data_IF_028077570924
#
_entry.id   IF_028077570924
#
_cell.length_a   1.000
_cell.length_b   1.000
_cell.length_c   1.000
_cell.angle_alpha   90.00
_cell.angle_beta   90.00
_cell.angle_gamma   90.00
#
_symmetry.space_group_name_H-M   'P 1'
#
loop_
_entity.id
_entity.type
_entity.pdbx_description
1 polymer ?
#
# COMPACT_ATOMS: atom_id res chain seq x y z
N UNK A 1 -1.38 -43.08 -58.02
CA UNK A 1 -0.22 -43.23 -56.55
C UNK A 1 -1.14 -42.51 -55.40
N UNK A 2 -1.84 -43.31 -54.71
CA UNK A 2 -2.21 -42.86 -53.27
C UNK A 2 -0.74 -42.55 -51.63
N UNK A 3 -0.41 -41.60 -51.54
CA UNK A 3 0.93 -41.63 -50.96
C UNK A 3 -0.40 -41.81 -49.35
N UNK A 4 0.14 -42.39 -48.71
CA UNK A 4 -0.38 -42.61 -47.20
C UNK A 4 0.64 -41.76 -46.78
N UNK A 5 -0.33 -40.87 -46.05
CA UNK A 5 0.50 -39.84 -44.82
C UNK A 5 0.08 -40.14 -43.63
N UNK A 6 1.20 -40.13 -42.91
CA UNK A 6 0.76 -40.72 -41.40
C UNK A 6 0.74 -39.56 -40.60
N UNK A 7 -0.25 -39.00 -39.96
CA UNK A 7 0.11 -38.15 -38.78
C UNK A 7 0.92 -38.24 -37.10
N UNK A 8 1.65 -37.41 -37.27
CA UNK A 8 2.37 -37.66 -36.14
C UNK A 8 2.43 -36.65 -35.20
N UNK A 9 2.25 -36.66 -33.94
CA UNK A 9 2.50 -35.55 -32.61
C UNK A 9 4.02 -35.32 -32.67
N UNK A 10 4.80 -34.24 -33.48
CA UNK A 10 6.37 -33.86 -33.31
C UNK A 10 6.90 -32.77 -33.41
N UNK A 11 7.54 -32.75 -32.31
CA UNK A 11 8.08 -30.78 -31.84
C UNK A 11 9.19 -30.43 -32.50
N UNK A 12 10.18 -32.10 -33.28
CA UNK A 12 11.39 -31.49 -33.90
C UNK A 12 11.17 -30.75 -35.29
N UNK A 13 11.65 -29.46 -35.49
CA UNK A 13 11.30 -29.33 -36.79
C UNK A 13 12.06 -29.67 -38.25
N UNK A 14 13.20 -29.98 -37.66
CA UNK A 14 14.01 -30.62 -39.24
C UNK A 14 13.20 -32.14 -39.54
N UNK A 15 12.19 -32.98 -38.42
CA UNK A 15 12.45 -33.77 -39.04
C UNK A 15 10.64 -33.81 -40.29
N UNK A 16 10.09 -33.28 -39.38
CA UNK A 16 8.57 -33.26 -40.37
C UNK A 16 8.69 -31.78 -41.11
N UNK A 17 8.66 -32.21 -42.70
CA UNK A 17 8.53 -31.11 -43.91
C UNK A 17 7.19 -30.38 -44.22
N UNK A 18 6.00 -31.24 -43.98
CA UNK A 18 4.56 -30.36 -43.57
C UNK A 18 3.72 -30.58 -42.36
N UNK A 19 3.61 -29.41 -41.91
CA UNK A 19 2.67 -29.21 -40.58
C UNK A 19 1.55 -28.91 -41.56
N UNK A 20 0.72 -29.42 -40.70
CA UNK A 20 -0.60 -28.85 -40.68
C UNK A 20 -1.56 -28.08 -39.43
N UNK A 21 -1.22 -27.35 -39.09
CA UNK A 21 -1.75 -26.48 -37.84
C UNK A 21 -3.41 -26.92 -37.71
N UNK A 22 -4.11 -27.55 -36.74
CA UNK A 22 -5.07 -27.81 -36.26
C UNK A 22 -5.37 -26.18 -35.70
N UNK A 23 -5.82 -25.01 -35.78
CA UNK A 23 -6.64 -24.23 -35.61
C UNK A 23 -8.02 -24.26 -35.00
N UNK A 24 -8.06 -24.96 -33.68
CA UNK A 24 -9.72 -25.28 -33.52
C UNK A 24 -10.23 -23.99 -32.77
N UNK A 25 -11.26 -23.46 -34.22
CA UNK A 25 -12.10 -22.57 -33.61
C UNK A 25 -12.87 -22.75 -32.92
N UNK A 26 -12.69 -21.34 -31.92
CA UNK A 26 -13.13 -21.18 -30.54
C UNK A 26 -12.86 -22.12 -29.40
N UNK A 27 -11.76 -21.87 -29.05
CA UNK A 27 -11.37 -21.89 -28.23
C UNK A 27 -11.34 -20.08 -27.70
N UNK A 28 -12.17 -19.89 -26.54
CA UNK A 28 -12.53 -18.70 -25.94
C UNK A 28 -10.75 -18.41 -25.57
N UNK A 29 -10.25 -17.36 -25.28
CA UNK A 29 -9.41 -16.54 -24.83
C UNK A 29 -9.55 -16.96 -23.53
N UNK A 30 -9.55 -18.27 -22.88
CA UNK A 30 -9.26 -18.91 -21.14
C UNK A 30 -8.03 -18.27 -21.27
N UNK A 31 -7.42 -17.26 -19.86
CA UNK A 31 -6.26 -16.78 -19.14
C UNK A 31 -5.63 -18.05 -18.92
N UNK A 32 -4.72 -18.15 -19.67
CA UNK A 32 -3.66 -18.97 -19.40
C UNK A 32 -3.64 -19.16 -17.79
N UNK A 33 -4.34 -19.42 -16.79
CA UNK A 33 -4.03 -19.72 -15.70
C UNK A 33 -2.65 -20.19 -15.59
N UNK A 34 -1.83 -19.71 -15.12
CA UNK A 34 -0.23 -20.56 -14.97
C UNK A 34 -0.82 -21.30 -13.63
N UNK A 35 -0.60 -23.16 -14.21
CA UNK A 35 -1.32 -23.99 -13.20
C UNK A 35 0.21 -23.28 -12.37
N UNK A 36 0.39 -22.37 -11.21
CA UNK A 36 1.03 -22.36 -10.29
C UNK A 36 1.51 -23.54 -9.64
N UNK A 37 2.72 -24.11 -9.12
CA UNK A 37 2.98 -25.59 -8.69
C UNK A 37 2.60 -25.66 -7.15
N UNK A 38 1.21 -26.20 -7.12
CA UNK A 38 0.44 -26.78 -6.33
C UNK A 38 1.27 -28.07 -5.28
N UNK A 39 1.16 -27.63 -3.82
CA UNK A 39 1.92 -28.51 -2.80
C UNK A 39 0.27 -28.90 -2.05
N UNK A 40 0.59 -30.20 -1.32
CA UNK A 40 -0.25 -30.42 -0.35
C UNK A 40 -0.40 -29.43 0.97
N UNK A 41 -1.33 -28.86 0.76
CA UNK A 41 -0.99 -27.98 2.20
C UNK A 41 -0.99 -28.62 3.52
N UNK A 42 -1.54 -30.21 3.62
CA UNK A 42 -0.51 -30.78 4.24
C UNK A 42 0.17 -32.01 4.20
N UNK A 43 1.72 -31.76 4.56
CA UNK A 43 2.07 -31.27 5.70
C UNK A 43 3.07 -30.30 5.70
N UNK A 44 2.53 -29.53 4.20
CA UNK A 44 4.01 -28.37 3.43
C UNK A 44 3.79 -27.26 4.47
N UNK A 45 2.52 -26.63 4.60
CA UNK A 45 1.76 -25.26 4.69
C UNK A 45 1.87 -25.96 6.59
N UNK A 46 1.28 -26.39 7.17
CA UNK A 46 1.07 -26.35 7.95
C UNK A 46 2.37 -26.77 8.98
N UNK A 47 3.39 -27.49 8.67
CA UNK A 47 4.25 -27.49 9.53
C UNK A 47 5.23 -26.04 9.39
N UNK A 48 5.20 -25.37 8.68
CA UNK A 48 5.77 -24.02 8.41
C UNK A 48 4.95 -22.82 9.06
N UNK A 49 3.72 -23.29 9.33
CA UNK A 49 2.93 -22.27 10.38
C UNK A 49 3.49 -22.64 11.46
N UNK A 50 3.33 -23.68 11.97
CA UNK A 50 3.91 -24.11 13.31
C UNK A 50 5.06 -23.43 13.54
N UNK A 51 6.37 -23.44 12.60
CA UNK A 51 7.20 -23.39 12.88
C UNK A 51 7.49 -21.64 13.22
N UNK A 52 6.61 -20.97 12.14
CA UNK A 52 6.47 -19.44 12.28
C UNK A 52 5.78 -18.70 13.42
N UNK A 53 4.69 -19.41 14.18
CA UNK A 53 4.06 -19.00 15.26
C UNK A 53 5.01 -19.58 16.01
N UNK A 54 5.99 -20.67 16.50
CA UNK A 54 6.72 -20.92 17.48
C UNK A 54 7.92 -20.17 17.58
N UNK A 55 8.10 -19.44 16.50
CA UNK A 55 9.34 -18.52 16.71
C UNK A 55 8.64 -17.06 16.76
N UNK A 56 7.42 -16.52 16.63
CA UNK A 56 6.35 -15.53 16.79
C UNK A 56 6.60 -15.84 18.51
N UNK A 57 6.12 -16.73 19.09
CA UNK A 57 6.16 -16.83 20.62
C UNK A 57 7.30 -16.50 21.28
N UNK A 58 8.40 -17.33 20.73
CA UNK A 58 9.95 -16.88 21.39
C UNK A 58 10.13 -15.88 21.68
N UNK A 59 10.16 -14.73 19.99
CA UNK A 59 10.63 -13.54 19.87
C UNK A 59 10.01 -12.74 20.78
N UNK A 60 7.87 -13.45 21.23
CA UNK A 60 7.13 -12.24 22.16
C UNK A 60 7.79 -12.51 23.79
N UNK A 61 8.06 -13.82 23.74
CA UNK A 61 8.69 -13.83 25.15
C UNK A 61 9.64 -13.32 25.43
N UNK A 62 10.75 -13.84 24.62
CA UNK A 62 12.35 -12.40 24.42
C UNK A 62 11.85 -11.16 25.12
N UNK A 63 11.03 -10.65 23.90
CA UNK A 63 10.31 -8.99 24.36
C UNK A 63 10.21 -8.76 25.36
N UNK A 64 9.12 -9.54 26.30
CA UNK A 64 8.24 -9.85 27.44
C UNK A 64 9.42 -9.93 28.26
N UNK A 65 10.63 -10.89 28.50
CA UNK A 65 11.77 -10.91 29.61
C UNK A 65 12.21 -9.12 29.29
N UNK A 66 12.78 -8.97 28.61
CA UNK A 66 13.35 -7.61 28.26
C UNK A 66 12.75 -6.31 28.67
N UNK A 67 11.95 -5.93 27.96
CA UNK A 67 10.73 -4.65 28.22
C UNK A 67 9.85 -4.93 29.16
N UNK A 68 9.34 -4.00 29.80
CA UNK A 68 8.55 -3.61 30.57
C UNK A 68 7.32 -3.50 30.00
N UNK A 69 6.32 -3.88 30.18
CA UNK A 69 4.91 -3.33 29.42
C UNK A 69 4.74 -1.99 30.25
N UNK A 70 4.26 -0.89 29.84
CA UNK A 70 4.21 0.50 29.78
C UNK A 70 2.78 0.78 30.51
N UNK A 71 2.74 0.16 31.71
CA UNK A 71 1.22 -0.14 31.99
C UNK A 71 1.06 1.12 33.18
N UNK A 72 0.00 2.14 33.08
CA UNK A 72 -0.27 2.86 33.74
C UNK A 72 -1.22 2.20 35.06
N UNK A 73 -1.29 3.11 36.26
CA UNK A 73 -1.99 3.07 37.30
C UNK A 73 -3.76 2.67 36.79
N UNK A 74 -3.78 1.91 38.30
CA UNK A 74 -6.00 1.67 37.99
C UNK A 74 -6.35 2.68 37.99
N UNK A 75 -7.32 2.88 36.59
CA UNK A 75 -8.45 4.18 36.28
C UNK A 75 -8.94 4.98 37.55
N UNK A 76 -8.83 5.53 37.64
CA UNK A 76 -9.50 6.61 38.25
C UNK A 76 -10.05 8.12 37.61
N UNK A 77 -11.54 8.26 37.34
CA UNK A 77 -12.14 9.47 36.76
C UNK A 77 -11.61 10.71 37.27
N UNK A 78 -10.91 10.58 38.53
CA UNK A 78 -10.36 12.05 38.65
C UNK A 78 -9.57 12.40 38.71
N UNK A 79 -8.37 11.71 37.81
CA UNK A 79 -6.77 12.41 37.18
C UNK A 79 -6.90 11.73 35.77
N UNK A 80 -7.04 12.72 34.95
CA UNK A 80 -6.29 12.46 33.56
C UNK A 80 -5.02 12.01 33.48
N UNK A 81 -4.18 11.41 33.09
CA UNK A 81 -3.02 11.34 32.01
C UNK A 81 -2.80 12.42 31.82
N UNK A 82 -1.48 12.92 32.11
CA UNK A 82 -1.13 14.34 31.03
C UNK A 82 0.86 13.80 30.51
N UNK A 83 0.86 13.20 29.11
CA UNK A 83 0.06 13.19 28.28
C UNK A 83 -0.49 11.96 28.48
N UNK A 84 -1.77 11.69 27.20
CA UNK A 84 -2.34 10.59 27.27
C UNK A 84 -2.07 9.88 25.70
N UNK A 85 -1.22 9.14 25.78
CA UNK A 85 -1.01 8.16 24.66
C UNK A 85 -1.58 7.24 23.97
N UNK A 86 -2.70 7.18 23.03
CA UNK A 86 -2.86 6.19 22.32
C UNK A 86 -1.89 4.78 22.03
N UNK A 87 -2.20 3.46 22.32
CA UNK A 87 -1.60 2.71 21.58
C UNK A 87 -0.63 3.15 19.78
N UNK A 88 0.67 2.60 19.99
CA UNK A 88 1.28 2.67 18.95
C UNK A 88 0.84 2.81 17.29
N UNK A 89 -0.36 2.01 17.44
CA UNK A 89 -1.05 1.67 15.86
C UNK A 89 -2.00 2.47 15.72
N UNK A 90 -2.53 3.10 16.89
CA UNK A 90 -3.28 4.33 16.56
C UNK A 90 -2.90 5.88 16.97
N UNK A 91 -1.84 6.13 17.41
CA UNK A 91 -0.91 7.09 17.62
C UNK A 91 -0.92 8.32 16.09
N UNK A 92 -0.96 7.45 15.16
CA UNK A 92 -0.72 8.47 14.00
C UNK A 92 -2.64 8.97 13.76
N UNK A 93 -3.52 8.27 14.06
CA UNK A 93 -4.96 8.65 14.11
C UNK A 93 -4.99 9.94 14.99
N UNK A 94 -4.55 9.66 16.06
CA UNK A 94 -4.36 10.22 17.32
C UNK A 94 -3.89 11.90 17.01
N UNK A 95 -2.65 11.60 16.40
CA UNK A 95 -2.37 13.24 15.75
C UNK A 95 -2.97 13.27 14.82
N UNK A 96 -3.76 12.61 14.15
CA UNK A 96 -4.38 13.25 12.68
C UNK A 96 -5.94 13.76 13.87
N UNK A 97 -6.34 13.49 14.63
CA UNK A 97 -7.22 13.98 15.49
C UNK A 97 -6.92 15.27 15.79
N UNK A 98 -5.71 15.95 16.28
CA UNK A 98 -5.06 17.09 16.96
C UNK A 98 -5.19 18.23 15.72
N UNK A 99 -4.63 17.88 14.63
CA UNK A 99 -5.22 18.80 13.33
C UNK A 99 -6.56 19.20 12.85
N UNK A 100 -7.40 17.92 12.89
CA UNK A 100 -8.85 18.31 12.56
C UNK A 100 -9.99 18.42 13.48
N UNK A 101 -10.82 18.98 13.24
CA UNK A 101 -12.07 18.88 14.10
C UNK A 101 -12.18 16.77 14.68
N UNK A 102 -13.02 16.78 15.41
CA UNK A 102 -12.89 15.46 15.81
C UNK A 102 -13.75 14.50 14.73
N UNK A 103 -15.09 15.60 14.26
CA UNK A 103 -15.71 14.48 13.62
C UNK A 103 -15.19 14.71 12.24
N UNK A 104 -14.02 15.44 11.77
CA UNK A 104 -13.44 14.88 10.43
C UNK A 104 -12.31 13.66 10.54
N UNK A 105 -11.29 14.44 11.75
CA UNK A 105 -10.29 13.36 11.85
C UNK A 105 -10.69 11.82 12.42
N UNK A 106 -11.91 11.69 13.33
CA UNK A 106 -12.09 10.43 14.32
C UNK A 106 -13.45 9.69 13.80
N UNK A 107 -14.44 10.55 12.64
CA UNK A 107 -15.48 9.58 12.10
C UNK A 107 -15.69 9.31 10.72
N UNK A 108 -15.46 10.92 10.33
CA UNK A 108 -15.54 11.22 8.52
C UNK A 108 -14.65 10.66 7.63
N UNK A 109 -12.96 10.49 8.28
CA UNK A 109 -11.97 9.83 7.45
C UNK A 109 -11.99 8.34 7.62
N UNK A 110 -12.23 7.70 8.81
CA UNK A 110 -12.13 6.31 9.16
C UNK A 110 -13.21 5.71 8.12
N UNK A 111 -14.57 6.16 8.66
CA UNK A 111 -15.32 5.78 7.65
C UNK A 111 -15.55 5.76 6.51
N UNK A 112 -15.35 6.95 5.80
CA UNK A 112 -14.38 6.65 4.13
C UNK A 112 -13.29 5.59 3.82
N UNK A 113 -12.47 5.92 4.73
CA UNK A 113 -11.51 4.56 4.71
C UNK A 113 -12.05 3.12 4.62
N UNK A 114 -13.31 2.81 5.53
CA UNK A 114 -13.98 1.69 5.24
C UNK A 114 -14.82 0.92 4.01
N UNK A 115 -15.75 2.64 4.15
CA UNK A 115 -16.28 2.49 2.63
C UNK A 115 -15.48 2.48 1.13
N UNK A 116 -14.37 3.01 1.42
CA UNK A 116 -13.48 2.45 0.33
C UNK A 116 -12.93 1.35 0.18
N UNK A 117 -12.79 0.46 1.19
CA UNK A 117 -12.52 -0.85 1.30
C UNK A 117 -13.18 -1.84 1.22
N UNK A 118 -14.58 -1.34 0.69
CA UNK A 118 -15.90 -2.47 0.54
C UNK A 118 -16.10 -1.65 -0.86
N UNK A 119 -15.75 -0.59 -1.67
CA UNK A 119 -16.57 -0.21 -2.36
C UNK A 119 -15.24 -0.58 -3.96
N UNK A 120 -14.07 -0.55 -3.19
CA UNK A 120 -13.14 -1.02 -4.11
C UNK A 120 -13.00 -2.43 -5.15
N UNK A 121 -13.53 -3.22 -4.50
CA UNK A 121 -13.48 -4.59 -5.44
C UNK A 121 -14.87 -4.16 -6.45
N UNK A 122 -15.80 -3.53 -6.23
CA UNK A 122 -16.88 -3.36 -6.72
C UNK A 122 -16.22 -2.16 -8.65
N UNK A 123 -15.64 -1.51 -8.07
CA UNK A 123 -14.59 -0.64 -9.03
C UNK A 123 -13.63 -1.37 -10.34
N UNK A 124 -14.06 -1.07 -11.51
CA UNK A 124 -12.55 -2.03 -12.48
C UNK A 124 -11.25 -0.89 -12.28
N UNK A 125 -10.64 -0.45 -10.93
CA UNK A 125 -9.69 0.38 -10.83
C UNK A 125 -8.33 -0.36 -11.41
N UNK A 126 -8.41 -1.71 -11.35
CA UNK A 126 -7.15 -1.60 -11.47
C UNK A 126 -6.81 -2.97 -12.26
N UNK A 127 -7.85 -3.26 -13.38
CA UNK A 127 -7.56 -4.65 -14.02
C UNK A 127 -6.45 -4.53 -14.71
N UNK A 128 -6.15 -3.61 -15.07
CA UNK A 128 -4.74 -2.93 -15.77
C UNK A 128 -3.36 -2.46 -14.80
N UNK A 129 -2.31 -3.10 -14.76
CA UNK A 129 -1.11 -2.90 -14.04
C UNK A 129 -0.66 -2.40 -14.86
N UNK A 130 -1.22 -0.92 -15.36
CA UNK A 130 -0.11 -0.17 -16.66
C UNK A 130 0.16 1.35 -15.79
N UNK A 131 1.37 1.49 -16.24
CA UNK A 131 1.64 3.09 -15.92
C UNK A 131 0.75 4.14 -15.59
N UNK A 132 0.86 5.21 -14.92
CA UNK A 132 0.35 6.32 -14.52
C UNK A 132 -0.51 7.02 -15.86
N UNK A 133 0.74 6.86 -16.99
CA UNK A 133 0.87 7.93 -17.60
C UNK A 133 0.50 7.00 -18.85
N UNK A 134 0.05 6.26 -19.20
CA UNK A 134 0.12 5.24 -20.35
C UNK A 134 -1.65 5.62 -21.53
N UNK A 135 -2.67 5.61 -20.43
CA UNK A 135 -4.25 5.64 -21.02
C UNK A 135 -3.89 7.10 -21.85
N UNK A 136 -4.25 7.91 -20.82
CA UNK A 136 -5.06 9.41 -21.36
C UNK A 136 -3.78 9.86 -20.25
N UNK A 137 -2.67 10.82 -20.78
CA UNK A 137 -1.82 11.48 -20.40
C UNK A 137 -2.18 12.80 -20.12
N UNK A 138 -3.16 13.40 -20.37
CA UNK A 138 -3.87 14.85 -20.18
C UNK A 138 -4.91 14.56 -19.14
N UNK A 139 -5.86 13.67 -19.50
CA UNK A 139 -6.81 13.76 -18.71
C UNK A 139 -5.95 13.40 -16.78
N UNK A 140 -5.02 12.47 -16.86
CA UNK A 140 -4.28 11.83 -15.56
C UNK A 140 -3.50 12.78 -15.08
N UNK A 141 -2.95 14.13 -15.95
CA UNK A 141 -2.22 15.42 -15.80
C UNK A 141 -3.28 16.22 -14.76
N UNK A 142 -4.50 16.23 -15.60
CA UNK A 142 -5.61 17.52 -14.94
C UNK A 142 -5.90 16.49 -13.71
N UNK A 143 -6.36 15.50 -13.47
CA UNK A 143 -7.03 14.90 -12.19
C UNK A 143 -5.85 14.90 -11.33
N UNK A 144 -4.91 14.67 -11.65
CA UNK A 144 -3.63 14.45 -10.92
C UNK A 144 -3.48 15.85 -10.08
N UNK A 145 -3.06 17.13 -10.83
CA UNK A 145 -3.21 18.22 -10.21
C UNK A 145 -4.16 18.77 -10.04
N UNK A 146 -5.15 18.99 -10.60
CA UNK A 146 -6.44 19.54 -9.63
C UNK A 146 -7.02 18.94 -8.37
N UNK A 147 -6.35 17.14 -8.26
CA UNK A 147 -6.80 16.53 -6.57
C UNK A 147 -5.97 17.01 -6.08
N UNK A 148 -4.67 16.96 -6.85
CA UNK A 148 -3.24 17.34 -5.44
C UNK A 148 -3.60 18.35 -5.30
N UNK A 149 -3.80 19.65 -5.85
CA UNK A 149 -3.54 21.02 -5.36
C UNK A 149 -4.77 21.70 -4.53
N UNK A 150 -6.03 20.69 -4.72
CA UNK A 150 -7.28 20.96 -3.90
C UNK A 150 -6.72 20.39 -2.43
N UNK A 151 -6.50 18.85 -2.80
CA UNK A 151 -6.24 18.21 -1.34
C UNK A 151 -4.57 18.96 -0.35
N UNK A 152 -3.77 19.74 -1.71
CA UNK A 152 -2.70 20.46 -0.61
C UNK A 152 -3.09 21.91 -0.13
N UNK A 153 -4.35 22.69 -0.73
CA UNK A 153 -5.37 23.72 -0.69
C UNK A 153 -5.99 23.59 0.83
N UNK A 154 -6.55 22.21 0.90
CA UNK A 154 -7.43 21.84 2.20
C UNK A 154 -5.92 21.89 3.50
N UNK A 155 -5.16 20.92 2.65
CA UNK A 155 -4.13 20.36 4.72
C UNK A 155 -3.72 21.77 4.50
N UNK A 156 -3.33 22.70 4.10
CA UNK A 156 -2.90 24.21 3.83
C UNK A 156 -4.18 25.35 4.98
N UNK A 157 -4.90 25.06 4.34
CA UNK A 157 -6.52 25.74 5.43
C UNK A 157 -6.51 25.51 6.89
N UNK A 158 -5.99 23.81 6.65
CA UNK A 158 -6.26 23.30 8.38
C UNK A 158 -4.60 23.33 8.75
N UNK A 159 -3.70 24.35 8.43
CA UNK A 159 -2.09 24.27 8.91
C UNK A 159 -1.80 23.32 9.13
N UNK A 160 -2.06 21.63 8.04
CA UNK A 160 -1.35 20.44 8.54
C UNK A 160 -0.43 20.51 7.82
N UNK A 161 0.82 20.91 8.43
CA UNK A 161 2.46 20.93 7.55
C UNK A 161 2.78 19.45 7.29
N UNK A 162 2.75 18.90 8.66
CA UNK A 162 3.24 17.69 8.40
C UNK A 162 3.04 16.00 7.25
N UNK A 163 1.37 16.30 7.10
CA UNK A 163 0.89 15.95 5.65
C UNK A 163 1.28 16.52 4.52
N UNK A 164 1.21 17.88 4.46
CA UNK A 164 1.32 18.71 3.31
C UNK A 164 2.39 18.35 2.69
N UNK A 165 3.90 18.31 3.59
CA UNK A 165 5.43 18.05 2.83
C UNK A 165 5.31 17.01 2.15
N UNK A 166 4.95 15.74 2.39
CA UNK A 166 5.06 14.40 2.19
C UNK A 166 4.20 13.89 0.75
N UNK A 167 2.79 14.64 0.90
CA UNK A 167 2.03 14.75 -0.22
C UNK A 167 2.48 15.47 -1.33
N UNK A 168 2.88 16.64 -1.07
CA UNK A 168 3.40 17.84 -2.77
C UNK A 168 5.18 16.89 -3.00
N UNK A 169 5.87 16.74 -1.83
CA UNK A 169 6.74 15.31 -2.19
C UNK A 169 6.54 14.40 -3.53
N UNK A 170 5.28 13.47 -2.96
CA UNK A 170 5.13 12.33 -3.88
C UNK A 170 4.28 12.91 -4.89
N UNK A 171 3.39 14.15 -4.90
CA UNK A 171 2.75 14.74 -6.20
C UNK A 171 4.26 14.97 -7.28
N UNK A 172 5.08 15.73 -6.75
CA UNK A 172 6.00 16.03 -7.55
C UNK A 172 7.06 14.85 -7.78
N UNK A 173 6.58 13.44 -7.39
CA UNK A 173 7.66 12.00 -7.91
C UNK A 173 6.89 11.69 -9.10
N UNK A 174 4.92 11.78 -8.93
CA UNK A 174 4.06 11.39 -10.03
C UNK A 174 4.71 12.22 -10.94
N UNK A 175 4.64 13.47 -11.00
CA UNK A 175 5.09 14.46 -12.00
C UNK A 175 6.55 14.35 -12.49
N UNK A 176 7.64 13.86 -12.00
CA UNK A 176 8.60 13.51 -12.30
C UNK A 176 8.90 12.84 -14.19
N UNK A 177 8.21 11.92 -14.02
CA UNK A 177 7.94 10.68 -15.17
C UNK A 177 7.24 11.55 -16.82
N UNK A 178 6.52 12.22 -16.00
CA UNK A 178 6.02 13.13 -17.04
C UNK A 178 6.87 14.32 -17.44
N UNK A 179 7.49 15.09 -17.03
CA UNK A 179 8.58 15.79 -17.14
C UNK A 179 9.38 15.54 -18.22
N UNK A 180 10.16 14.11 -17.28
CA UNK A 180 11.28 13.71 -17.95
C UNK A 180 10.96 13.20 -19.59
N UNK A 181 10.25 12.86 -19.28
CA UNK A 181 9.69 11.62 -20.42
C UNK A 181 10.86 10.02 -20.73
N UNK A 182 11.62 10.05 -20.10
CA UNK A 182 12.46 9.22 -19.73
C UNK A 182 12.25 7.77 -19.59
N UNK A 183 11.89 6.52 -20.53
CA UNK A 183 11.87 5.29 -20.09
C UNK A 183 12.66 4.71 -19.20
N UNK A 184 13.95 4.95 -19.25
CA UNK A 184 14.90 4.06 -18.40
C UNK A 184 15.24 4.70 -17.43
N UNK A 185 15.56 3.70 -16.84
CA UNK A 185 16.08 4.39 -15.32
C UNK A 185 15.41 4.39 -14.28
N UNK A 186 15.65 5.07 -13.09
CA UNK A 186 15.18 5.46 -11.76
C UNK A 186 13.53 6.19 -12.07
N UNK A 187 14.04 6.84 -13.45
CA UNK A 187 12.96 8.07 -13.77
C UNK A 187 11.69 6.75 -14.69
N UNK A 188 12.34 6.28 -15.26
CA UNK A 188 11.17 5.10 -16.10
C UNK A 188 10.46 3.77 -15.20
N UNK A 189 11.40 3.36 -14.31
CA UNK A 189 10.64 2.99 -13.14
C UNK A 189 9.93 3.55 -12.42
N UNK A 190 9.78 4.44 -11.86
CA UNK A 190 8.29 5.60 -11.76
C UNK A 190 7.39 5.67 -12.04
N UNK A 191 7.56 6.40 -13.81
CA UNK A 191 6.56 6.31 -14.47
C UNK A 191 5.96 4.53 -14.99
N UNK A 192 6.16 3.71 -14.73
CA UNK A 192 5.55 2.53 -14.55
C UNK A 192 4.48 1.75 -13.89
N UNK A 193 4.95 2.97 -12.69
CA UNK A 193 3.99 2.58 -11.40
C UNK A 193 2.41 2.67 -11.56
N UNK A 194 1.64 2.23 -11.20
CA UNK A 194 0.10 2.50 -11.42
C UNK A 194 -0.55 3.44 -10.20
N UNK A 195 -1.69 3.81 -10.36
CA UNK A 195 -1.98 4.73 -9.53
C UNK A 195 -2.57 4.10 -8.19
N UNK A 196 -2.88 2.80 -8.34
CA UNK A 196 -2.80 2.14 -6.82
C UNK A 196 -1.65 2.36 -5.95
N UNK A 197 -0.21 2.50 -6.50
CA UNK A 197 1.17 2.40 -6.01
C UNK A 197 0.88 3.38 -5.56
N UNK A 198 1.04 4.43 -6.28
CA UNK A 198 1.15 5.73 -5.20
C UNK A 198 0.26 6.09 -4.54
N UNK A 199 -1.45 5.88 -4.11
CA UNK A 199 -1.93 5.98 -3.22
C UNK A 199 -1.59 5.07 -2.35
N UNK A 200 -1.32 4.11 -2.50
CA UNK A 200 -1.26 3.07 -1.01
C UNK A 200 0.34 3.55 -0.57
N UNK A 201 1.25 4.18 -1.23
CA UNK A 201 2.50 4.75 -1.15
C UNK A 201 2.87 5.73 -0.26
N UNK A 202 1.38 6.70 -0.63
CA UNK A 202 0.95 8.16 -0.01
C UNK A 202 0.34 7.98 1.40
N UNK A 203 -0.36 7.22 1.36
CA UNK A 203 -1.22 6.59 2.60
C UNK A 203 -0.39 5.93 3.72
N UNK A 204 0.64 4.86 3.28
CA UNK A 204 1.42 4.21 3.95
C UNK A 204 2.60 5.85 4.53
N UNK A 205 3.18 6.47 3.60
CA UNK A 205 3.85 7.53 4.05
C UNK A 205 3.72 8.64 5.09
N UNK A 206 2.11 9.23 4.76
CA UNK A 206 1.60 9.73 5.90
C UNK A 206 1.35 9.14 7.27
N UNK A 207 0.78 7.48 7.33
CA UNK A 207 0.59 7.01 8.38
C UNK A 207 1.72 6.43 9.53
N UNK A 208 3.08 6.53 8.33
CA UNK A 208 4.26 6.24 9.21
C UNK A 208 4.51 7.61 9.79
N UNK A 209 4.47 8.61 9.29
CA UNK A 209 4.75 10.34 9.29
C UNK A 209 4.27 10.51 10.42
N UNK A 210 2.89 10.62 10.75
CA UNK A 210 1.79 10.91 11.52
C UNK A 210 2.26 10.16 13.05
N UNK A 211 2.57 8.91 12.86
CA UNK A 211 2.95 7.88 13.74
C UNK A 211 4.36 8.41 14.53
N UNK A 212 5.18 8.74 13.66
CA UNK A 212 6.66 9.30 14.02
C UNK A 212 6.23 10.73 14.52
N UNK A 213 6.17 11.53 14.11
CA UNK A 213 5.37 12.80 14.86
C UNK A 213 4.73 12.28 16.24
N UNK A 214 3.36 11.89 16.44
CA UNK A 214 2.77 11.76 17.63
C UNK A 214 3.27 10.60 18.43
N UNK A 215 4.76 9.51 18.13
CA UNK A 215 5.44 9.01 19.38
C UNK A 215 7.00 10.09 19.69
N UNK A 216 7.54 10.58 18.69
CA UNK A 216 8.93 11.45 19.16
C UNK A 216 8.24 12.91 19.34
N UNK A 217 7.74 14.05 18.90
CA UNK A 217 7.30 14.77 18.72
C UNK A 217 6.71 15.57 20.07
N UNK A 218 5.53 14.73 20.41
CA UNK A 218 4.49 15.09 21.38
C UNK A 218 4.61 14.80 22.86
N UNK A 219 5.13 15.71 23.55
CA UNK A 219 4.86 16.04 25.11
C UNK A 219 4.13 16.03 25.61
N UNK A 220 3.83 17.40 27.00
CA UNK A 220 3.06 17.12 27.87
C UNK A 220 1.85 17.96 27.04
N UNK A 221 0.82 18.08 27.68
CA UNK A 221 -0.46 18.69 26.84
C UNK A 221 -0.51 18.32 25.01
N UNK A 222 -0.06 17.43 24.75
CA UNK A 222 0.65 17.13 23.13
C UNK A 222 0.86 18.27 22.51
N UNK A 223 1.63 19.39 22.83
CA UNK A 223 2.40 20.40 22.73
C UNK A 223 3.64 19.34 22.27
N UNK A 224 4.43 20.09 21.01
CA UNK A 224 5.13 20.25 20.10
C UNK A 224 6.07 20.05 21.18
N UNK A 225 7.16 18.97 21.26
CA UNK A 225 8.69 18.95 22.26
C UNK A 225 8.89 18.57 21.24
N UNK A 226 10.75 18.95 21.37
CA UNK A 226 11.92 18.19 20.70
C UNK A 226 12.21 16.88 21.56
N UNK A 227 12.53 15.73 21.03
CA UNK A 227 12.82 14.55 21.41
C UNK A 227 14.15 14.60 22.52
N UNK A 228 15.13 15.67 22.24
CA UNK A 228 16.11 15.85 22.95
C UNK A 228 16.33 16.72 24.34
N UNK A 229 14.73 17.43 24.21
CA UNK A 229 15.05 18.34 25.56
C UNK A 229 13.95 18.18 26.33
N UNK A 230 13.89 16.41 26.30
CA UNK A 230 13.21 15.94 27.76
C UNK A 230 12.58 14.69 27.23
N UNK A 231 13.10 13.12 27.47
CA UNK A 231 12.16 11.99 27.34
C UNK A 231 11.37 12.14 28.60
N UNK A 232 10.25 12.47 28.67
CA UNK A 232 9.11 12.06 29.64
C UNK A 232 8.44 11.17 29.29
#
# INVERSE_FOLDING_TARGET
MQKDFSAEVASDAKKVPRRIAFIKARTAARVKESDEEMAMTFPSLVVKEIIAFEIMVIVLTLVSLFVDAPLEWIANAEHTPNPAKAPWYFLGLQELLHYFPPVVGGVILPMLAVVALVVIPYFRVNVKREGLWKDDIRHTFVVLVTVGSLLSFILLLFEVYVMLVPTLVIIGCMLIPYISRKETGSIGWLGSRSLSWWIMTWFVTIAVILTAVGTLFRGPEWSWTWPWEGLY
#
